data_IF_192636246988
#
_entry.id   IF_192636246988
#
_cell.length_a   1.000
_cell.length_b   1.000
_cell.length_c   1.000
_cell.angle_alpha   90.00
_cell.angle_beta   90.00
_cell.angle_gamma   90.00
#
_symmetry.space_group_name_H-M   'P 1'
#
loop_
_entity.id
_entity.type
_entity.pdbx_description
1 polymer ?
#
# COMPACT_ATOMS: atom_id res chain seq x y z
N UNK A 1 17.40 0.93 -1.20
CA UNK A 1 16.72 0.21 -2.37
C UNK A 1 16.92 0.01 -4.18
N UNK A 2 16.77 -1.22 -3.79
CA UNK A 2 17.06 -1.59 -5.59
C UNK A 2 15.68 -0.88 -6.13
N UNK A 3 15.81 0.07 -7.09
CA UNK A 3 15.19 0.67 -7.79
C UNK A 3 13.78 -0.73 -8.17
N UNK A 4 12.57 -0.36 -8.08
CA UNK A 4 11.06 -1.12 -8.02
C UNK A 4 10.64 -1.62 -9.05
N UNK A 5 11.61 -0.75 -10.30
CA UNK A 5 11.23 -0.49 -11.63
C UNK A 5 12.66 -0.37 -11.58
N UNK A 6 13.27 -1.60 -12.94
CA UNK A 6 14.42 -0.57 -13.65
C UNK A 6 14.35 0.44 -14.55
N UNK A 7 15.88 1.24 -14.58
CA UNK A 7 15.31 2.27 -15.39
C UNK A 7 14.82 2.83 -16.99
N UNK A 8 15.47 1.17 -17.01
CA UNK A 8 15.18 0.80 -18.92
C UNK A 8 14.13 0.24 -19.11
N UNK A 9 13.17 0.13 -18.23
CA UNK A 9 12.13 -0.08 -18.11
C UNK A 9 10.83 1.08 -18.32
N UNK A 10 10.87 2.07 -17.88
CA UNK A 10 10.62 3.29 -18.34
C UNK A 10 10.68 3.53 -19.89
N UNK A 11 11.78 3.57 -20.53
CA UNK A 11 11.26 3.68 -21.75
C UNK A 11 11.23 2.97 -22.61
N UNK A 12 10.39 1.40 -22.21
CA UNK A 12 9.78 0.91 -22.58
C UNK A 12 8.06 1.25 -23.15
N UNK A 13 8.14 0.67 -24.31
CA UNK A 13 6.96 0.87 -24.91
C UNK A 13 5.65 0.17 -23.37
N UNK A 14 4.84 0.65 -23.60
CA UNK A 14 3.43 0.35 -22.74
C UNK A 14 2.61 -1.33 -23.83
N UNK A 15 2.69 -2.01 -22.79
CA UNK A 15 2.33 -3.25 -23.75
C UNK A 15 0.68 -3.11 -23.90
N UNK A 16 0.57 -3.64 -24.85
CA UNK A 16 -0.68 -3.73 -25.41
C UNK A 16 -2.06 -4.31 -24.83
N UNK A 17 -3.22 -4.45 -24.85
CA UNK A 17 -4.29 -5.23 -24.16
C UNK A 17 -4.66 -6.94 -24.85
N UNK A 18 -3.58 -7.45 -24.34
CA UNK A 18 -3.61 -8.58 -24.92
C UNK A 18 -4.24 -9.84 -23.76
N UNK A 19 -5.30 -10.22 -23.75
CA UNK A 19 -6.08 -11.33 -23.35
C UNK A 19 -5.18 -12.72 -23.13
N UNK A 20 -4.11 -12.82 -23.50
CA UNK A 20 -2.79 -13.06 -23.11
C UNK A 20 -2.56 -12.88 -21.75
N UNK A 21 -2.47 -11.64 -21.18
CA UNK A 21 -1.93 -11.02 -20.23
C UNK A 21 -3.09 -11.53 -19.20
N UNK A 22 -4.27 -11.83 -19.48
CA UNK A 22 -5.42 -12.32 -18.27
C UNK A 22 -5.60 -13.92 -18.23
N UNK A 23 -4.86 -14.40 -19.15
CA UNK A 23 -4.78 -15.78 -19.11
C UNK A 23 -4.43 -16.36 -17.15
N UNK A 24 -5.86 -17.26 -17.10
CA UNK A 24 -5.50 -17.44 -15.76
C UNK A 24 -4.79 -18.70 -15.07
N UNK A 25 -3.85 -19.48 -16.35
CA UNK A 25 -3.27 -20.36 -16.39
C UNK A 25 -2.20 -20.37 -17.54
N UNK A 26 -1.39 -20.73 -17.30
CA UNK A 26 0.03 -21.54 -18.41
C UNK A 26 -0.88 -21.95 -19.76
N UNK A 27 -1.62 -22.81 -19.55
CA UNK A 27 -2.70 -23.85 -20.52
C UNK A 27 -3.46 -22.57 -21.29
N UNK A 28 -3.85 -21.75 -20.70
CA UNK A 28 -4.69 -20.68 -21.23
C UNK A 28 -4.08 -19.53 -21.91
N UNK A 29 -2.68 -19.00 -20.95
CA UNK A 29 -1.87 -18.51 -21.80
C UNK A 29 -0.96 -19.02 -23.37
N UNK A 30 -0.94 -19.95 -23.08
CA UNK A 30 -0.74 -20.54 -24.58
C UNK A 30 -1.42 -21.41 -25.78
N UNK A 31 -2.98 -21.16 -25.12
CA UNK A 31 -4.15 -21.74 -26.24
C UNK A 31 -3.76 -19.61 -26.73
N UNK A 32 -4.56 -19.14 -25.87
CA UNK A 32 -4.43 -17.68 -26.26
C UNK A 32 -3.05 -17.21 -26.97
N UNK A 33 -2.20 -17.51 -26.93
CA UNK A 33 -0.97 -17.26 -28.07
C UNK A 33 -0.86 -17.90 -28.87
N UNK A 34 -1.47 -19.17 -28.93
CA UNK A 34 -1.65 -19.67 -30.33
C UNK A 34 -3.31 -19.10 -31.30
N UNK A 35 -4.10 -18.19 -30.66
CA UNK A 35 -5.09 -17.92 -31.08
C UNK A 35 -4.97 -16.61 -31.86
N UNK A 36 -4.01 -16.06 -30.96
CA UNK A 36 -3.40 -14.73 -31.60
C UNK A 36 -2.24 -14.87 -32.96
N UNK A 37 -2.39 -16.07 -33.57
CA UNK A 37 -1.59 -16.26 -34.74
C UNK A 37 -0.04 -15.83 -34.92
N UNK A 38 0.47 -15.71 -33.93
CA UNK A 38 1.74 -15.57 -33.69
C UNK A 38 2.77 -17.06 -33.63
N UNK A 39 3.65 -17.07 -34.74
CA UNK A 39 4.21 -18.56 -35.20
C UNK A 39 5.48 -18.18 -34.06
N UNK A 40 5.88 -19.07 -33.20
CA UNK A 40 7.36 -18.90 -32.72
C UNK A 40 8.71 -19.17 -33.32
N UNK A 41 8.26 -18.94 -34.55
CA UNK A 41 9.40 -18.41 -35.27
C UNK A 41 9.73 -17.16 -36.04
N UNK A 42 8.98 -16.52 -35.59
CA UNK A 42 8.57 -15.09 -35.92
C UNK A 42 8.71 -14.33 -34.59
N UNK A 43 8.93 -14.73 -33.64
CA UNK A 43 9.45 -14.26 -32.40
C UNK A 43 11.17 -14.02 -32.17
N UNK A 44 11.68 -14.92 -32.67
CA UNK A 44 13.01 -15.18 -32.91
C UNK A 44 13.50 -13.99 -33.65
N UNK A 45 12.87 -13.98 -34.87
CA UNK A 45 13.57 -12.67 -35.93
C UNK A 45 13.40 -11.47 -35.33
N UNK A 46 12.14 -11.16 -34.54
CA UNK A 46 11.53 -10.34 -34.21
C UNK A 46 11.83 -9.49 -32.62
N UNK A 47 12.50 -10.56 -32.23
CA UNK A 47 13.34 -10.00 -30.96
C UNK A 47 14.69 -9.83 -30.83
N UNK A 48 15.50 -9.28 -31.84
CA UNK A 48 16.62 -8.50 -32.55
C UNK A 48 16.07 -7.03 -32.81
N UNK A 49 14.83 -6.79 -33.38
CA UNK A 49 14.24 -5.57 -33.59
C UNK A 49 13.06 -4.89 -32.44
N UNK A 50 13.09 -3.65 -31.86
CA UNK A 50 12.16 -3.57 -30.96
C UNK A 50 10.72 -3.15 -30.90
N UNK A 51 10.59 -4.10 -31.56
CA UNK A 51 8.92 -3.61 -31.88
C UNK A 51 8.02 -4.90 -31.22
N UNK A 52 7.05 -4.40 -30.18
CA UNK A 52 6.17 -4.95 -29.32
C UNK A 52 4.94 -5.71 -30.35
N UNK A 53 5.15 -7.31 -30.22
CA UNK A 53 4.21 -7.90 -30.63
C UNK A 53 2.67 -7.20 -30.87
N UNK A 54 2.19 -6.43 -31.44
CA UNK A 54 0.94 -6.76 -31.87
C UNK A 54 0.24 -5.59 -32.94
N UNK A 55 -0.59 -6.05 -33.85
CA UNK A 55 -1.43 -4.64 -34.96
C UNK A 55 -2.14 -4.65 -34.37
N UNK A 56 -2.46 -3.42 -33.39
CA UNK A 56 -4.03 -2.45 -33.55
C UNK A 56 -3.73 -1.14 -33.35
N UNK A 57 -4.85 -0.41 -33.58
CA UNK A 57 -4.52 1.00 -33.97
C UNK A 57 -5.09 2.04 -32.68
N UNK A 58 -4.66 1.86 -31.84
CA UNK A 58 -5.12 2.74 -30.80
C UNK A 58 -3.54 3.50 -30.07
N UNK A 59 -3.74 4.55 -29.56
CA UNK A 59 -2.88 5.55 -29.55
C UNK A 59 -2.40 5.29 -28.26
N UNK A 60 -2.43 4.51 -27.05
CA UNK A 60 -1.81 4.00 -26.18
C UNK A 60 -0.78 3.28 -26.68
N UNK A 61 -0.20 2.49 -27.62
CA UNK A 61 0.31 1.59 -27.68
C UNK A 61 1.62 2.05 -28.58
N UNK A 62 1.82 3.05 -28.39
CA UNK A 62 2.81 4.52 -29.65
C UNK A 62 3.38 4.52 -28.41
N UNK A 63 3.19 4.67 -26.94
CA UNK A 63 3.54 5.23 -25.86
C UNK A 63 4.43 4.54 -24.94
N UNK A 64 5.42 5.52 -24.83
CA UNK A 64 6.65 4.57 -23.48
C UNK A 64 5.62 4.72 -22.29
N UNK A 65 6.52 4.00 -21.40
CA UNK A 65 6.07 3.88 -19.77
C UNK A 65 6.22 5.61 -19.36
N UNK A 66 7.77 6.16 -19.82
CA UNK A 66 7.79 7.49 -19.79
C UNK A 66 6.92 8.75 -20.19
N UNK A 67 6.23 8.60 -21.38
CA UNK A 67 5.53 9.37 -21.52
C UNK A 67 4.00 9.19 -21.18
N UNK A 68 3.32 7.96 -20.94
CA UNK A 68 2.69 7.41 -20.23
C UNK A 68 2.45 8.63 -18.64
N UNK A 69 3.45 8.25 -18.03
CA UNK A 69 3.79 9.40 -16.75
C UNK A 69 3.49 10.56 -17.09
N UNK A 70 4.70 11.04 -17.92
CA UNK A 70 4.86 12.71 -18.01
C UNK A 70 3.08 13.21 -18.53
N UNK A 71 2.71 12.15 -19.68
CA UNK A 71 1.22 12.43 -20.15
C UNK A 71 0.29 12.65 -18.66
N UNK A 72 0.30 11.70 -17.93
CA UNK A 72 -0.47 11.75 -16.67
C UNK A 72 -0.58 12.52 -15.79
N UNK A 73 0.49 12.94 -15.60
CA UNK A 73 0.92 14.95 -14.61
C UNK A 73 0.78 15.21 -15.18
N UNK A 74 0.52 15.54 -16.81
CA UNK A 74 0.32 17.15 -17.77
C UNK A 74 -0.96 17.27 -17.31
N UNK A 75 -2.18 15.88 -17.98
CA UNK A 75 -3.20 16.06 -18.23
C UNK A 75 -4.16 15.72 -16.54
N UNK A 76 -3.97 15.12 -15.77
CA UNK A 76 -4.17 14.69 -14.42
C UNK A 76 -4.96 13.67 -14.73
N UNK A 77 -4.94 12.99 -15.98
CA UNK A 77 -5.32 12.07 -16.75
C UNK A 77 -4.94 10.67 -17.23
N UNK A 78 -5.41 9.46 -16.36
CA UNK A 78 -4.64 8.27 -17.16
C UNK A 78 -5.31 8.32 -18.90
N UNK A 79 -4.06 7.89 -19.10
CA UNK A 79 -4.15 7.45 -20.92
C UNK A 79 -5.72 6.07 -21.38
N UNK A 80 -5.83 6.54 -21.90
CA UNK A 80 -7.59 5.45 -22.35
C UNK A 80 -6.99 4.33 -22.72
N UNK A 81 -7.82 3.27 -22.67
CA UNK A 81 -7.96 1.92 -23.06
C UNK A 81 -6.28 1.49 -22.37
N UNK A 82 -6.03 1.49 -21.37
CA UNK A 82 -4.87 0.61 -20.73
C UNK A 82 -5.43 -1.03 -20.63
N UNK A 83 -4.67 -1.82 -20.72
CA UNK A 83 -4.88 -2.51 -20.29
C UNK A 83 -4.33 -3.07 -18.72
N UNK A 84 -4.57 -4.04 -18.20
CA UNK A 84 -4.55 -4.47 -16.49
C UNK A 84 -2.86 -4.37 -16.27
N UNK A 85 -2.31 -4.95 -17.83
CA UNK A 85 -0.51 -4.79 -17.33
C UNK A 85 -0.04 -3.38 -17.96
N UNK A 86 -0.37 -2.78 -18.34
CA UNK A 86 -0.30 -1.54 -18.47
C UNK A 86 -0.63 -0.33 -17.27
N UNK A 87 -1.64 -0.45 -16.55
CA UNK A 87 -2.28 -0.16 -15.99
C UNK A 87 -1.33 -0.02 -14.65
N UNK A 88 -0.92 -1.37 -13.90
CA UNK A 88 0.14 -2.45 -13.44
C UNK A 88 1.25 -1.23 -13.17
N UNK A 89 1.97 -1.18 -14.97
CA UNK A 89 3.22 -0.54 -14.84
C UNK A 89 3.28 0.50 -14.34
N UNK A 90 2.26 1.27 -15.19
CA UNK A 90 1.93 2.90 -15.11
C UNK A 90 1.75 3.58 -13.58
N UNK A 91 1.31 2.49 -12.75
CA UNK A 91 0.65 2.53 -11.06
C UNK A 91 2.23 2.33 -10.75
N UNK A 92 2.63 1.81 -10.99
CA UNK A 92 4.17 1.20 -10.18
C UNK A 92 5.48 2.72 -10.10
N UNK A 93 5.09 2.86 -11.73
CA UNK A 93 6.03 3.78 -12.51
C UNK A 93 5.49 5.43 -11.77
N UNK A 94 4.46 5.71 -11.17
CA UNK A 94 3.71 6.91 -10.48
C UNK A 94 4.67 7.14 -9.50
N UNK A 95 4.29 5.62 -8.56
CA UNK A 95 4.49 5.81 -7.46
C UNK A 95 5.95 6.00 -7.28
N UNK A 96 7.32 5.38 -8.16
CA UNK A 96 8.48 5.31 -8.32
C UNK A 96 8.87 6.84 -8.38
N UNK A 97 8.31 7.49 -9.10
CA UNK A 97 8.55 9.04 -9.72
C UNK A 97 8.11 9.80 -8.49
N UNK A 98 6.89 9.60 -7.87
CA UNK A 98 6.45 9.87 -6.38
C UNK A 98 7.82 9.89 -5.43
N UNK A 99 7.96 9.02 -5.02
CA UNK A 99 8.75 8.44 -3.55
C UNK A 99 10.34 9.06 -3.78
N UNK A 100 10.95 9.15 -5.81
CA UNK A 100 12.13 9.73 -5.75
C UNK A 100 12.49 11.03 -5.68
N UNK A 101 10.86 12.05 -5.79
CA UNK A 101 10.82 13.66 -6.02
C UNK A 101 10.76 13.51 -4.17
N UNK A 102 10.31 12.99 -3.67
CA UNK A 102 10.23 12.60 -1.89
C UNK A 102 11.20 12.87 -0.84
N UNK A 103 12.46 11.48 -2.25
CA UNK A 103 13.62 11.32 -0.84
C UNK A 103 14.65 12.44 -1.66
N UNK A 104 14.33 13.53 -2.65
CA UNK A 104 15.33 14.50 -3.64
C UNK A 104 14.90 15.55 -2.44
N UNK A 105 13.76 15.90 -1.59
CA UNK A 105 13.41 16.72 -1.18
C UNK A 105 14.24 16.65 0.17
N UNK A 106 13.54 15.30 1.08
CA UNK A 106 14.60 15.37 1.73
C UNK A 106 15.74 15.09 2.09
N UNK A 107 16.75 14.63 1.43
CA UNK A 107 18.15 14.67 1.45
C UNK A 107 18.40 16.61 1.30
N UNK A 108 17.55 17.15 0.52
CA UNK A 108 18.16 18.59 0.80
C UNK A 108 17.39 19.10 2.14
N UNK A 109 16.38 18.82 2.58
CA UNK A 109 16.39 19.28 3.82
C UNK A 109 17.42 18.68 4.85
N UNK A 110 17.96 17.78 4.95
CA UNK A 110 19.14 17.43 5.99
C UNK A 110 20.24 17.56 5.56
N UNK A 111 20.65 17.88 4.40
CA UNK A 111 22.29 18.38 4.28
C UNK A 111 22.87 19.49 4.36
N UNK A 112 22.03 19.79 5.71
CA UNK A 112 22.64 20.98 6.57
C UNK A 112 23.38 22.45 5.99
N UNK A 113 23.59 21.99 4.67
CA UNK A 113 24.08 23.40 4.03
C UNK A 113 23.63 24.60 4.09
N UNK A 114 22.10 24.69 4.59
CA UNK A 114 21.50 26.19 3.84
C UNK A 114 20.27 26.36 5.30
N UNK A 115 20.85 26.45 6.06
CA UNK A 115 19.71 27.26 7.57
C UNK A 115 18.78 27.87 6.64
N UNK A 116 18.36 28.35 5.79
CA UNK A 116 17.06 29.43 5.42
C UNK A 116 16.60 28.20 4.59
N UNK A 117 16.68 27.20 5.06
CA UNK A 117 15.96 25.97 3.74
C UNK A 117 14.59 25.44 4.44
N UNK A 118 15.16 25.44 5.96
CA UNK A 118 14.15 24.86 6.82
C UNK A 118 12.62 24.62 6.29
N UNK A 119 12.00 25.81 5.92
CA UNK A 119 10.75 25.64 5.39
C UNK A 119 9.84 25.54 4.10
N UNK A 120 11.30 24.54 4.00
CA UNK A 120 11.22 23.73 2.26
C UNK A 120 10.74 22.16 2.72
N UNK A 121 11.56 21.62 3.95
CA UNK A 121 10.96 20.35 4.49
C UNK A 121 9.50 20.71 4.70
N UNK A 122 8.84 22.12 5.10
CA UNK A 122 7.49 21.64 4.74
C UNK A 122 6.46 22.36 3.69
N UNK A 123 7.54 22.48 2.61
CA UNK A 123 6.96 22.31 0.88
C UNK A 123 6.04 21.49 0.89
N UNK A 124 5.16 21.21 0.05
CA UNK A 124 4.02 20.05 0.24
C UNK A 124 4.56 18.69 -0.68
N UNK A 125 5.04 18.21 -0.06
CA UNK A 125 5.24 16.79 -0.57
C UNK A 125 3.67 16.32 -0.54
N UNK A 126 3.36 16.94 0.04
CA UNK A 126 1.65 16.39 -0.22
C UNK A 126 0.88 16.96 -1.43
N UNK A 127 1.62 17.55 -2.19
CA UNK A 127 1.23 18.26 -3.51
C UNK A 127 0.96 16.79 -4.40
N UNK A 128 2.22 16.51 -4.31
CA UNK A 128 3.28 15.57 -5.49
C UNK A 128 2.44 14.01 -4.68
N UNK A 129 2.38 13.98 -4.03
CA UNK A 129 2.03 12.24 -3.49
C UNK A 129 0.00 12.29 -3.35
N UNK A 130 -0.57 13.82 -3.39
CA UNK A 130 -2.09 13.67 -3.38
C UNK A 130 -2.25 13.91 -5.24
N UNK A 131 -1.72 14.47 -5.89
CA UNK A 131 -1.79 14.19 -7.59
C UNK A 131 -1.81 12.63 -7.57
N UNK A 132 -0.75 11.87 -7.07
CA UNK A 132 -0.48 11.00 -7.63
C UNK A 132 -1.30 9.69 -6.75
N UNK A 133 -1.91 10.28 -5.95
CA UNK A 133 -3.00 9.12 -5.31
C UNK A 133 -4.23 9.25 -6.19
N UNK A 134 -4.19 10.43 -6.72
CA UNK A 134 -5.40 10.82 -7.36
C UNK A 134 -5.42 9.83 -9.33
N UNK A 135 -4.42 9.92 -9.45
CA UNK A 135 -4.06 8.95 -10.25
C UNK A 135 -3.82 7.77 -10.02
N UNK A 136 -3.78 7.03 -8.91
CA UNK A 136 -3.99 5.85 -8.43
C UNK A 136 -5.55 5.59 -8.59
N UNK A 137 -6.34 6.06 -8.30
CA UNK A 137 -7.44 6.17 -7.59
C UNK A 137 -8.44 5.75 -9.20
N UNK A 138 -7.37 6.85 -10.36
CA UNK A 138 -8.26 6.64 -11.31
C UNK A 138 -7.93 5.21 -12.09
N UNK A 139 -6.62 4.94 -12.42
CA UNK A 139 -6.64 3.74 -12.77
C UNK A 139 -7.08 2.45 -11.91
N UNK A 140 -7.48 2.96 -10.85
CA UNK A 140 -7.98 1.69 -9.80
C UNK A 140 -9.33 1.53 -10.51
N UNK A 141 -10.12 2.82 -10.53
CA UNK A 141 -11.99 2.86 -11.17
C UNK A 141 -11.84 2.24 -12.51
N UNK A 142 -10.87 2.41 -13.48
CA UNK A 142 -10.83 2.21 -15.12
C UNK A 142 -11.01 0.60 -14.57
N UNK A 143 -10.07 0.24 -13.65
CA UNK A 143 -9.57 -1.46 -13.52
C UNK A 143 -11.29 -2.01 -13.23
N UNK A 144 -11.72 -1.20 -12.22
CA UNK A 144 -13.06 -1.78 -11.75
C UNK A 144 -14.24 -1.81 -12.26
N UNK A 145 -13.99 -0.86 -13.46
CA UNK A 145 -15.38 -0.60 -14.38
C UNK A 145 -15.22 -1.57 -15.64
N UNK A 146 -14.14 -2.67 -15.91
CA UNK A 146 -14.20 -2.94 -17.01
C UNK A 146 -14.76 -3.96 -16.97
N UNK A 147 -15.90 -4.20 -18.28
CA UNK A 147 -16.63 -5.00 -18.43
C UNK A 147 -16.38 -6.47 -18.77
N UNK A 148 -15.01 -6.92 -19.20
CA UNK A 148 -14.63 -7.98 -19.48
C UNK A 148 -14.02 -8.81 -18.46
N UNK A 149 -13.91 -8.23 -16.98
CA UNK A 149 -13.46 -8.74 -15.76
C UNK A 149 -14.59 -8.95 -14.94
N UNK A 150 -16.28 -9.04 -15.72
CA UNK A 150 -17.10 -8.58 -14.79
C UNK A 150 -18.18 -10.23 -14.86
N UNK A 151 -17.31 -11.32 -15.98
CA UNK A 151 -17.94 -12.70 -16.14
C UNK A 151 -18.18 -13.64 -15.20
N UNK A 152 -18.45 -12.92 -13.75
CA UNK A 152 -18.38 -14.36 -12.52
C UNK A 152 -17.63 -15.18 -12.51
N UNK A 153 -16.35 -14.93 -13.05
CA UNK A 153 -15.27 -15.78 -13.06
C UNK A 153 -14.50 -15.03 -11.74
N UNK A 154 -13.43 -15.97 -10.43
CA UNK A 154 -12.69 -15.31 -9.37
C UNK A 154 -12.14 -14.25 -9.76
N UNK A 155 -11.77 -13.06 -9.51
CA UNK A 155 -10.97 -12.10 -10.39
C UNK A 155 -9.18 -13.18 -11.12
N UNK A 156 -9.47 -12.48 -12.55
CA UNK A 156 -8.21 -12.88 -12.93
C UNK A 156 -6.96 -12.31 -11.79
N UNK A 157 -6.22 -13.31 -11.76
CA UNK A 157 -4.66 -13.16 -10.82
C UNK A 157 -4.18 -11.49 -11.03
N UNK A 158 -3.93 -11.20 -12.44
CA UNK A 158 -3.67 -9.84 -12.27
C UNK A 158 -4.45 -8.41 -12.09
N UNK A 159 -5.81 -8.60 -11.81
CA UNK A 159 -6.97 -7.83 -11.12
C UNK A 159 -6.51 -8.07 -9.77
N UNK A 160 -6.43 -8.91 -9.15
CA UNK A 160 -6.09 -8.79 -7.80
C UNK A 160 -4.47 -8.17 -7.50
N UNK A 161 -3.47 -8.81 -8.42
CA UNK A 161 -2.07 -7.78 -8.07
C UNK A 161 -1.97 -6.28 -7.81
N UNK A 162 -3.14 -5.96 -9.04
CA UNK A 162 -3.45 -4.90 -9.60
C UNK A 162 -3.88 -4.10 -8.38
N UNK A 163 -4.88 -4.43 -7.64
CA UNK A 163 -5.74 -3.95 -5.88
C UNK A 163 -4.42 -4.30 -4.77
N UNK A 164 -3.98 -5.26 -5.13
CA UNK A 164 -3.26 -5.30 -3.96
C UNK A 164 -2.03 -4.25 -3.73
N UNK A 165 -1.35 -4.34 -4.84
CA UNK A 165 -0.38 -2.99 -5.29
C UNK A 165 -1.11 -1.25 -5.19
N UNK A 166 -2.35 -1.42 -5.76
CA UNK A 166 -2.94 0.19 -5.32
C UNK A 166 -3.00 0.54 -3.64
N UNK A 167 -3.60 -0.80 -3.32
CA UNK A 167 -4.00 -0.41 -1.44
C UNK A 167 -2.33 -0.92 -0.76
N UNK A 168 -1.46 -1.25 -1.32
CA UNK A 168 0.16 -1.27 -0.61
C UNK A 168 0.97 0.37 -1.32
N UNK A 169 1.11 0.88 -1.98
CA UNK A 169 0.97 2.13 -2.64
C UNK A 169 0.68 2.94 -1.72
N UNK A 170 -0.97 3.30 -1.53
CA UNK A 170 -1.70 4.12 -0.36
C UNK A 170 -0.62 4.11 0.64
N UNK A 171 -0.26 2.98 1.42
CA UNK A 171 0.37 3.34 2.31
C UNK A 171 2.00 3.81 2.43
N UNK A 172 2.82 3.29 1.45
CA UNK A 172 3.78 3.76 0.98
C UNK A 172 4.02 5.11 0.62
N UNK A 173 3.12 5.36 0.04
CA UNK A 173 2.75 7.42 -0.48
C UNK A 173 2.78 7.89 0.75
N UNK A 174 2.02 7.48 1.74
CA UNK A 174 1.77 8.80 2.94
C UNK A 174 2.77 8.00 4.07
N UNK A 175 3.20 7.39 4.39
CA UNK A 175 3.77 6.80 5.71
C UNK A 175 5.50 6.31 5.13
N UNK A 176 6.93 6.65 5.17
CA UNK A 176 7.62 6.41 4.85
C UNK A 176 8.09 5.46 5.66
N UNK A 177 8.65 4.33 4.32
CA UNK A 177 8.93 3.34 4.68
C UNK A 177 10.11 2.68 5.55
N UNK A 178 10.95 3.79 6.23
CA UNK A 178 12.18 4.25 7.14
C UNK A 178 11.81 4.28 8.39
N UNK A 179 10.55 5.19 8.24
CA UNK A 179 9.65 5.13 9.81
C UNK A 179 9.36 4.13 10.43
N UNK A 180 8.54 3.16 9.71
CA UNK A 180 7.95 1.96 9.48
C UNK A 180 9.05 1.04 10.04
N UNK A 181 10.14 1.02 9.54
CA UNK A 181 11.75 -0.22 9.81
C UNK A 181 12.40 0.45 11.19
N UNK A 182 12.64 1.90 11.25
CA UNK A 182 12.84 2.40 12.41
C UNK A 182 11.75 2.18 13.63
N UNK A 183 10.83 2.07 13.65
CA UNK A 183 9.29 1.52 14.33
C UNK A 183 9.48 0.03 15.30
N UNK A 184 10.01 -0.89 14.21
CA UNK A 184 10.29 -2.20 14.55
C UNK A 184 11.95 -2.29 14.95
N UNK A 185 13.01 -1.46 14.91
CA UNK A 185 13.80 -1.23 15.22
C UNK A 185 15.00 -1.83 14.66
N UNK A 186 14.61 -1.47 13.23
CA UNK A 186 15.72 -2.36 12.65
C UNK A 186 16.61 -0.84 11.52
N UNK A 187 16.74 0.00 11.80
CA UNK A 187 17.83 0.99 11.49
C UNK A 187 18.35 2.02 12.75
N UNK A 188 17.83 1.36 13.78
CA UNK A 188 18.37 2.16 14.56
C UNK A 188 19.91 2.55 15.22
N UNK A 189 20.86 2.94 15.24
CA UNK A 189 22.04 3.18 15.39
C UNK A 189 21.90 3.45 17.25
N UNK A 190 22.23 2.50 18.22
CA UNK A 190 22.17 2.78 19.82
C UNK A 190 22.17 4.11 20.23
N UNK A 191 21.97 5.04 19.87
CA UNK A 191 22.26 6.48 19.95
C UNK A 191 21.45 7.49 19.75
N UNK A 192 20.39 7.05 18.62
CA UNK A 192 19.40 7.60 18.30
C UNK A 192 18.11 6.35 18.57
N UNK A 193 17.68 6.13 19.43
CA UNK A 193 17.38 4.98 20.07
C UNK A 193 15.49 4.97 19.98
N UNK A 194 14.98 6.59 19.82
CA UNK A 194 13.73 6.54 20.67
C UNK A 194 12.96 7.79 18.79
N UNK A 195 14.00 8.32 18.24
CA UNK A 195 13.63 9.40 17.11
C UNK A 195 12.16 8.45 15.98
N UNK A 196 12.60 7.25 15.29
CA UNK A 196 11.63 7.27 14.37
C UNK A 196 10.22 6.19 14.74
N UNK A 197 10.63 5.86 16.07
CA UNK A 197 9.54 5.76 16.56
C UNK A 197 8.13 6.77 17.13
N UNK A 198 9.05 7.59 18.03
CA UNK A 198 8.57 9.39 17.99
C UNK A 198 7.58 9.40 16.94
N UNK A 199 8.51 9.87 15.71
CA UNK A 199 8.35 10.41 14.40
C UNK A 199 6.81 9.84 14.29
N UNK A 200 6.88 8.69 14.06
CA UNK A 200 5.67 7.82 13.21
C UNK A 200 4.36 8.11 14.43
N UNK A 201 4.79 7.94 15.80
CA UNK A 201 3.59 8.03 16.84
C UNK A 201 2.69 9.33 16.70
N UNK A 202 3.90 10.53 16.06
CA UNK A 202 3.66 12.05 16.24
C UNK A 202 3.05 12.31 15.08
N UNK A 203 3.42 11.67 14.00
CA UNK A 203 2.97 11.31 12.49
C UNK A 203 1.59 10.83 12.50
N UNK A 204 1.04 10.01 13.02
CA UNK A 204 -0.13 9.21 13.43
C UNK A 204 -1.22 10.57 13.84
N UNK A 205 -0.83 10.96 15.19
CA UNK A 205 -1.28 11.63 15.85
C UNK A 205 -1.87 13.35 15.76
N UNK A 206 -1.12 13.75 14.61
CA UNK A 206 -1.21 15.20 13.83
C UNK A 206 -1.86 14.25 12.53
N UNK A 207 -2.10 13.98 11.60
CA UNK A 207 -2.37 13.40 10.13
C UNK A 207 -3.08 12.48 10.33
N UNK A 208 -4.42 12.77 11.22
CA UNK A 208 -5.30 11.58 11.87
C UNK A 208 -6.20 11.26 10.64
N UNK A 209 -6.64 11.80 9.73
CA UNK A 209 -7.50 11.44 8.37
C UNK A 209 -6.82 10.70 7.47
N UNK A 210 -5.32 11.21 7.19
CA UNK A 210 -4.02 10.32 6.45
C UNK A 210 -4.18 8.41 7.20
N UNK A 211 -3.97 9.15 8.75
CA UNK A 211 -3.35 7.67 9.60
C UNK A 211 -4.77 6.43 9.13
N UNK A 212 -5.48 7.46 9.32
CA UNK A 212 -7.31 6.53 8.99
C UNK A 212 -7.12 5.82 7.85
N UNK A 213 -6.87 6.05 6.70
CA UNK A 213 -6.86 6.16 4.85
C UNK A 213 -5.75 5.40 5.06
N UNK A 214 -4.54 4.90 5.41
CA UNK A 214 -4.13 4.46 5.30
C UNK A 214 -4.13 3.33 6.11
N UNK A 215 -4.86 2.94 7.15
CA UNK A 215 -5.54 2.38 7.69
C UNK A 215 -6.41 1.37 7.25
N UNK A 216 -7.01 1.96 6.09
CA UNK A 216 -8.62 1.20 5.60
C UNK A 216 -7.50 0.53 4.45
N UNK A 217 -6.58 1.38 3.99
CA UNK A 217 -5.58 0.57 2.62
C UNK A 217 -4.99 -0.87 3.68
N UNK A 218 -4.14 -0.70 4.13
CA UNK A 218 -3.59 -1.38 5.13
C UNK A 218 -4.62 -2.71 5.48
N UNK A 219 -5.85 -2.36 5.88
CA UNK A 219 -6.52 -2.91 6.20
C UNK A 219 -6.88 -4.28 4.73
N UNK A 220 -7.40 -3.52 3.72
CA UNK A 220 -7.31 -4.41 2.77
C UNK A 220 -6.41 -5.12 2.01
N UNK A 221 -4.93 -4.60 2.24
CA UNK A 221 -4.05 -5.82 2.15
C UNK A 221 -4.04 -6.89 2.70
N UNK A 222 -4.49 -6.98 4.05
CA UNK A 222 -4.47 -7.57 4.96
C UNK A 222 -5.48 -8.88 4.58
N UNK A 223 -6.71 -8.38 3.95
CA UNK A 223 -7.87 -9.17 3.14
C UNK A 223 -7.21 -9.76 1.84
N UNK A 224 -7.21 -9.17 0.92
CA UNK A 224 -6.16 -10.00 -0.06
C UNK A 224 -5.62 -10.80 -0.01
N UNK A 225 -4.31 -10.52 1.45
CA UNK A 225 -3.41 -11.69 1.75
C UNK A 225 -4.06 -12.91 2.10
N UNK A 226 -4.88 -12.80 3.46
CA UNK A 226 -5.82 -13.70 3.88
C UNK A 226 -6.64 -14.43 2.59
N UNK A 227 -7.24 -13.54 1.88
CA UNK A 227 -8.29 -14.82 0.91
C UNK A 227 -7.34 -15.37 -0.18
N UNK A 228 -6.78 -14.93 -0.92
CA UNK A 228 -6.09 -15.32 -1.92
C UNK A 228 -4.13 -14.71 -1.91
N UNK A 229 -3.51 -15.70 -2.42
CA UNK A 229 -1.90 -15.74 -2.04
C UNK A 229 -1.66 -16.21 -3.88
N UNK A 230 -0.58 -15.27 -4.38
CA UNK A 230 -0.16 -15.81 -5.95
C UNK A 230 1.16 -16.34 -5.51
N UNK A 231 1.52 -16.57 -3.96
CA UNK A 231 2.93 -16.77 -3.55
C UNK A 231 3.58 -16.11 -4.55
N UNK A 232 3.92 -14.72 -5.04
CA UNK A 232 4.75 -13.85 -6.14
C UNK A 232 5.92 -13.01 -4.96
N UNK A 233 7.16 -13.18 -5.53
CA UNK A 233 8.04 -12.30 -4.62
C UNK A 233 7.38 -10.79 -4.32
N UNK A 234 6.47 -10.27 -5.01
CA UNK A 234 6.16 -8.70 -4.14
C UNK A 234 5.14 -8.78 -2.70
N UNK A 235 4.61 -9.77 -2.63
CA UNK A 235 3.30 -9.79 -1.78
C UNK A 235 4.09 -9.84 -0.30
N UNK A 236 4.79 -10.08 0.11
CA UNK A 236 5.79 -9.61 1.45
C UNK A 236 6.47 -8.16 1.15
N UNK A 237 6.89 -7.38 0.12
CA UNK A 237 6.62 -6.37 -0.20
C UNK A 237 5.59 -5.45 0.15
N UNK A 238 4.60 -5.76 -0.12
CA UNK A 238 3.26 -5.04 0.56
C UNK A 238 2.37 -4.88 1.57
N UNK A 239 2.84 -6.42 1.96
CA UNK A 239 2.21 -6.56 3.01
C UNK A 239 3.14 -6.58 4.84
N UNK A 240 3.76 -6.03 4.27
CA UNK A 240 4.90 -5.70 5.45
C UNK A 240 4.82 -4.46 6.14
N UNK A 241 5.21 -3.54 5.28
CA UNK A 241 4.85 -2.00 5.67
C UNK A 241 3.42 -1.76 6.09
N UNK A 242 2.21 -2.61 5.65
CA UNK A 242 0.79 -2.85 5.60
C UNK A 242 0.90 -2.86 7.09
N UNK A 243 1.09 -4.22 7.50
CA UNK A 243 1.55 -4.77 8.70
C UNK A 243 1.78 -4.01 9.88
N UNK A 244 3.01 -3.40 9.65
CA UNK A 244 3.70 -2.81 10.55
C UNK A 244 3.42 -1.41 10.99
N UNK A 245 2.41 -0.96 10.05
CA UNK A 245 1.53 0.63 10.30
C UNK A 245 0.11 0.11 10.64
N UNK A 246 -0.47 -0.60 10.49
CA UNK A 246 -1.48 -0.97 11.55
C UNK A 246 -1.09 -1.28 12.53
N UNK A 247 0.32 -2.15 13.33
CA UNK A 247 0.80 -2.30 14.30
C UNK A 247 1.15 -0.61 14.88
N UNK A 248 1.74 -0.43 14.14
CA UNK A 248 2.20 1.35 14.93
C UNK A 248 0.96 1.92 15.21
N UNK A 249 -0.29 2.17 14.38
CA UNK A 249 -1.38 2.82 14.95
C UNK A 249 -2.16 2.21 15.72
N UNK A 250 -2.48 0.83 15.81
CA UNK A 250 -3.06 0.27 16.84
C UNK A 250 -2.46 0.72 18.59
N UNK A 251 -1.00 1.04 18.12
CA UNK A 251 -0.54 1.58 19.54
C UNK A 251 -0.42 2.83 19.85
N UNK A 252 -0.60 3.42 18.73
CA UNK A 252 -0.66 5.26 18.96
C UNK A 252 -1.92 5.44 19.15
N UNK A 253 -2.82 4.47 19.17
CA UNK A 253 -4.58 4.92 19.15
C UNK A 253 -4.45 5.36 20.52
N UNK A 254 -5.66 6.35 20.56
CA UNK A 254 -6.44 6.87 21.30
C UNK A 254 -6.01 6.20 23.38
N UNK A 255 -5.12 6.72 24.12
CA UNK A 255 -4.72 6.23 25.30
C UNK A 255 -6.01 5.74 25.98
N UNK A 256 -6.26 4.87 26.49
CA UNK A 256 -7.00 4.37 27.23
C UNK A 256 -6.95 5.32 28.67
N UNK A 257 -7.02 6.22 28.82
CA UNK A 257 -7.33 6.67 30.14
C UNK A 257 -8.20 6.60 30.96
N UNK A 258 -7.85 5.72 31.56
CA UNK A 258 -8.47 4.93 33.10
C UNK A 258 -8.18 5.90 33.81
N UNK A 259 -9.28 6.95 34.45
CA UNK A 259 -8.95 7.35 35.86
C UNK A 259 -7.59 7.81 36.49
N UNK A 260 -7.10 8.93 36.12
CA UNK A 260 -6.32 10.04 36.89
C UNK A 260 -5.92 10.61 36.63
N UNK A 261 -6.04 12.38 36.96
CA UNK A 261 -5.80 13.49 37.04
C UNK A 261 -6.11 15.14 36.22
N UNK A 262 -5.89 15.75 37.27
CA UNK A 262 -6.86 17.33 36.78
C UNK A 262 -6.54 18.31 35.54
N UNK A 263 -5.94 17.92 34.62
CA UNK A 263 -6.03 18.85 33.19
C UNK A 263 -6.67 17.92 32.13
N UNK A 264 -7.45 19.17 31.58
CA UNK A 264 -8.15 18.30 30.30
C UNK A 264 -7.15 18.94 29.12
N UNK A 265 -6.75 18.22 28.70
CA UNK A 265 -6.29 17.42 27.24
C UNK A 265 -7.49 16.85 26.35
N UNK A 266 -7.72 17.05 25.53
CA UNK A 266 -9.28 16.45 25.01
C UNK A 266 -8.91 15.11 24.24
N UNK A 267 -9.36 14.17 25.53
CA UNK A 267 -9.20 12.75 25.42
C UNK A 267 -10.67 12.71 24.27
N UNK A 268 -10.69 11.56 23.60
CA UNK A 268 -11.57 11.41 22.40
C UNK A 268 -12.28 10.19 23.42
N UNK A 269 -12.77 10.30 24.38
CA UNK A 269 -13.98 9.62 24.71
C UNK A 269 -14.59 8.94 23.60
N UNK A 270 -15.68 8.07 23.11
CA UNK A 270 -16.77 8.13 22.59
C UNK A 270 -17.90 9.44 23.40
N UNK A 271 -18.42 10.24 22.83
CA UNK A 271 -18.90 10.96 23.36
C UNK A 271 -20.79 10.11 23.15
N UNK A 272 -20.92 10.32 24.59
CA UNK A 272 -22.36 9.32 24.94
C UNK A 272 -23.12 9.70 23.90
N UNK A 273 -23.26 9.21 22.28
CA UNK A 273 -24.37 9.65 21.63
C UNK A 273 -25.31 8.12 21.48
N UNK A 274 -25.24 7.14 22.44
CA UNK A 274 -26.58 6.31 21.70
C UNK A 274 -27.14 6.00 23.45
N UNK A 275 -28.31 6.51 23.63
CA UNK A 275 -29.13 5.97 24.40
C UNK A 275 -29.44 4.60 24.44
N UNK A 276 -29.60 3.65 25.23
CA UNK A 276 -29.88 2.48 25.69
C UNK A 276 -29.20 1.44 24.77
N UNK A 277 -28.10 0.47 25.24
CA UNK A 277 -27.54 -0.72 24.72
C UNK A 277 -26.63 -0.22 23.41
N UNK A 278 -25.55 0.30 24.30
CA UNK A 278 -24.50 1.03 23.23
C UNK A 278 -23.67 0.19 22.85
N UNK A 279 -24.15 -0.70 21.46
CA UNK A 279 -22.82 -1.42 20.60
C UNK A 279 -22.40 -0.82 19.66
N UNK A 280 -21.30 -0.60 19.17
CA UNK A 280 -20.84 0.23 18.03
C UNK A 280 -21.41 -0.31 16.60
N UNK A 281 -21.34 0.14 15.46
CA UNK A 281 -21.32 -0.49 14.21
C UNK A 281 -20.01 -0.71 13.90
N UNK A 282 -19.91 -2.13 13.82
CA UNK A 282 -18.47 -2.88 13.36
C UNK A 282 -18.10 -2.60 11.68
N UNK A 283 -17.05 -1.47 11.73
CA UNK A 283 -16.11 -1.33 10.88
C UNK A 283 -15.05 -2.78 10.32
N UNK A 284 -15.55 -3.43 9.02
CA UNK A 284 -15.07 -4.23 8.42
C UNK A 284 -13.56 -3.71 7.48
N UNK A 285 -12.76 -3.25 7.94
CA UNK A 285 -11.26 -2.55 7.20
C UNK A 285 -10.97 -3.66 6.06
N UNK A 286 -11.12 -5.05 6.08
CA UNK A 286 -10.58 -6.24 5.38
C UNK A 286 -11.51 -6.51 4.57
N UNK A 287 -12.94 -6.10 4.44
CA UNK A 287 -13.95 -6.16 3.58
C UNK A 287 -14.31 -5.22 2.48
N UNK A 288 -14.26 -5.30 1.12
CA UNK A 288 -14.97 -4.94 -0.16
C UNK A 288 -16.11 -4.61 -0.02
N UNK A 289 -16.88 -3.26 0.21
CA UNK A 289 -18.02 -3.49 0.22
C UNK A 289 -18.93 -1.56 1.01
N UNK A 290 -18.19 -1.25 1.80
CA UNK A 290 -18.73 -0.33 2.88
C UNK A 290 -18.54 0.74 2.72
N UNK A 291 -18.38 1.25 1.37
CA UNK A 291 -17.31 2.99 1.47
C UNK A 291 -18.27 3.73 2.20
N UNK A 292 -19.28 4.03 2.71
CA UNK A 292 -19.93 4.67 2.68
C UNK A 292 -19.53 4.98 4.81
N UNK A 293 -19.40 3.93 4.91
CA UNK A 293 -19.20 3.62 6.69
C UNK A 293 -17.54 3.79 6.54
N UNK A 294 -16.83 3.58 5.66
CA UNK A 294 -15.60 4.10 5.39
C UNK A 294 -14.90 5.76 5.67
N UNK A 295 -16.32 6.26 4.63
CA UNK A 295 -15.83 7.96 4.90
C UNK A 295 -16.49 8.21 6.33
N UNK A 296 -17.22 7.87 6.49
CA UNK A 296 -17.92 8.05 7.62
C UNK A 296 -16.52 8.79 8.88
N UNK A 297 -16.20 6.97 8.91
CA UNK A 297 -15.11 6.45 10.20
C UNK A 297 -13.81 7.13 9.71
N UNK A 298 -13.54 7.79 8.43
CA UNK A 298 -12.46 8.73 8.27
C UNK A 298 -12.41 9.91 8.39
N UNK A 299 -13.49 10.88 8.03
CA UNK A 299 -14.08 11.78 8.18
C UNK A 299 -14.30 12.22 10.07
N UNK A 300 -14.46 11.43 10.80
CA UNK A 300 -14.84 11.40 12.17
C UNK A 300 -13.94 10.84 13.09
N UNK A 301 -13.71 10.06 12.68
CA UNK A 301 -12.47 8.94 13.38
C UNK A 301 -13.38 8.27 14.61
N UNK A 302 -14.48 8.20 14.40
CA UNK A 302 -15.31 7.62 15.84
C UNK A 302 -16.48 6.95 15.64
N UNK A 303 -17.46 6.33 16.22
CA UNK A 303 -18.95 5.66 16.06
C UNK A 303 -18.83 4.72 15.36
N UNK A 304 -17.94 3.83 15.06
CA UNK A 304 -17.35 2.63 14.82
C UNK A 304 -16.57 1.78 15.67
N UNK A 305 -16.72 0.21 15.63
CA UNK A 305 -15.94 -0.18 16.40
C UNK A 305 -15.36 -1.21 14.67
N UNK A 306 -13.68 -0.43 14.85
CA UNK A 306 -13.06 -1.17 13.54
C UNK A 306 -12.11 -2.30 13.63
N UNK A 307 -12.99 -3.38 12.79
CA UNK A 307 -12.01 -4.65 13.06
C UNK A 307 -11.30 -5.33 12.24
N UNK A 308 -10.51 -6.04 11.65
CA UNK A 308 -9.99 -7.11 10.92
C UNK A 308 -10.25 -8.56 11.69
N UNK A 309 -10.08 -9.28 10.05
CA UNK A 309 -10.82 -10.69 10.27
C UNK A 309 -9.78 -11.11 10.88
N UNK A 310 -9.88 -11.94 11.83
CA UNK A 310 -8.36 -13.14 13.06
C UNK A 310 -8.46 -11.96 13.79
N UNK A 311 -8.26 -10.93 13.92
CA UNK A 311 -7.74 -10.01 14.73
C UNK A 311 -9.28 -9.34 15.79
N UNK A 312 -10.38 -9.35 15.62
CA UNK A 312 -11.64 -8.22 15.41
C UNK A 312 -11.35 -6.77 16.09
N UNK A 313 -11.53 -6.21 16.86
CA UNK A 313 -11.21 -4.94 16.91
C UNK A 313 -9.50 -4.65 17.85
N UNK A 314 -9.35 -3.87 16.59
CA UNK A 314 -7.89 -3.46 16.65
C UNK A 314 -7.35 -2.33 17.69
N UNK A 315 -8.18 -1.53 18.19
CA UNK A 315 -8.21 -0.60 19.47
C UNK A 315 -8.70 -1.66 20.74
N UNK A 316 -9.30 -2.86 20.46
CA UNK A 316 -9.09 -3.75 22.13
C UNK A 316 -7.99 -4.17 22.64
N UNK A 317 -8.01 -4.49 23.62
CA UNK A 317 -7.00 -5.14 24.81
C UNK A 317 -6.12 -5.88 24.48
N UNK A 318 -6.36 -6.33 23.51
CA UNK A 318 -5.74 -7.19 22.82
C UNK A 318 -4.97 -7.04 21.11
N UNK A 319 -5.38 -5.93 21.07
CA UNK A 319 -5.62 -5.64 19.49
C UNK A 319 -4.29 -5.86 18.81
N UNK A 320 -2.82 -5.21 19.54
CA UNK A 320 -1.76 -4.87 19.31
C UNK A 320 -1.43 -6.50 18.91
N UNK A 321 -1.25 -7.42 20.11
CA UNK A 321 -1.42 -8.47 20.57
C UNK A 321 -1.85 -9.41 19.28
N UNK A 322 -2.86 -9.68 18.76
CA UNK A 322 -3.33 -10.03 17.74
C UNK A 322 -3.39 -9.62 16.54
N UNK A 323 -2.56 -8.47 16.24
CA UNK A 323 -2.60 -7.52 14.71
C UNK A 323 -1.07 -8.25 14.65
N UNK A 324 -0.15 -8.31 15.82
CA UNK A 324 1.44 -9.57 16.00
C UNK A 324 0.83 -10.72 15.41
N UNK A 325 0.54 -11.72 16.18
CA UNK A 325 -0.02 -13.04 16.21
C UNK A 325 -0.39 -13.08 14.86
N UNK A 326 -1.36 -12.57 14.28
CA UNK A 326 -2.25 -12.88 12.59
C UNK A 326 -1.40 -12.50 11.35
N UNK A 327 -0.51 -11.05 11.79
CA UNK A 327 0.35 -10.75 10.57
C UNK A 327 1.91 -11.55 10.77
N UNK A 328 2.68 -11.98 11.81
CA UNK A 328 3.51 -13.06 11.78
C UNK A 328 3.07 -14.36 11.11
N UNK A 329 1.74 -15.02 11.45
CA UNK A 329 1.26 -16.18 11.12
C UNK A 329 1.08 -16.04 9.35
N UNK A 330 0.53 -14.93 9.18
CA UNK A 330 0.01 -14.74 7.13
C UNK A 330 1.65 -15.14 6.86
N UNK A 331 2.56 -14.43 7.55
CA UNK A 331 3.95 -13.94 6.73
C UNK A 331 4.71 -14.89 6.38
N UNK A 332 4.47 -16.03 7.72
CA UNK A 332 5.17 -17.70 7.67
C UNK A 332 4.24 -18.51 6.82
N UNK A 333 3.40 -17.91 6.37
CA UNK A 333 2.02 -18.82 5.72
C UNK A 333 3.17 -18.37 3.96
N UNK A 334 3.56 -17.57 3.85
CA UNK A 334 4.33 -17.58 2.49
C UNK A 334 5.75 -18.38 2.69
N UNK A 335 5.40 -19.87 2.11
CA UNK A 335 6.66 -20.49 2.59
C UNK A 335 7.46 -20.72 1.09
N UNK A 336 7.22 -20.09 0.24
CA UNK A 336 7.76 -19.85 -1.32
C UNK A 336 8.96 -19.21 -1.24
N UNK A 337 9.25 -17.88 -0.07
CA UNK A 337 10.25 -17.41 -0.22
C UNK A 337 10.77 -17.16 1.56
N UNK A 338 12.35 -17.38 1.27
CA UNK A 338 13.19 -17.76 2.40
C UNK A 338 13.13 -16.34 3.54
N UNK A 339 13.04 -15.32 2.56
CA UNK A 339 13.12 -13.84 3.30
C UNK A 339 11.73 -13.99 4.06
N UNK A 340 10.95 -13.89 3.94
CA UNK A 340 9.64 -14.02 4.82
C UNK A 340 9.35 -14.87 6.02
N UNK A 341 10.48 -15.73 6.13
CA UNK A 341 10.77 -16.31 7.70
C UNK A 341 11.87 -15.68 8.40
N UNK A 342 12.42 -15.15 7.61
CA UNK A 342 13.50 -14.35 7.95
C UNK A 342 12.75 -13.03 8.65
N UNK A 343 11.74 -12.15 7.89
CA UNK A 343 11.34 -10.93 8.59
C UNK A 343 10.45 -11.60 9.39
N UNK A 344 9.79 -12.40 9.24
CA UNK A 344 8.41 -12.97 10.59
C UNK A 344 9.43 -13.36 11.80
N UNK A 345 10.60 -13.41 11.89
CA UNK A 345 11.31 -13.69 12.88
C UNK A 345 11.83 -12.52 13.60
N UNK A 346 12.25 -11.66 12.66
CA UNK A 346 12.73 -10.48 13.36
C UNK A 346 11.17 -9.21 14.07
N UNK A 347 10.12 -9.55 13.19
CA UNK A 347 9.03 -9.14 13.78
C UNK A 347 8.39 -9.22 15.18
N UNK A 348 8.78 -11.03 15.24
CA UNK A 348 8.43 -11.58 16.02
C UNK A 348 9.52 -11.00 17.86
N UNK A 349 10.93 -11.06 17.32
CA UNK A 349 11.69 -10.97 17.97
C UNK A 349 11.71 -8.84 18.52
N UNK A 350 11.30 -8.26 17.42
CA UNK A 350 10.78 -6.69 18.07
C UNK A 350 9.71 -6.42 18.73
N UNK A 351 8.65 -7.38 18.71
CA UNK A 351 7.62 -7.64 19.72
C UNK A 351 8.02 -7.92 20.85
N UNK A 352 8.88 -9.00 21.27
CA UNK A 352 9.41 -9.30 22.81
C UNK A 352 9.99 -8.55 23.24
N UNK A 353 10.80 -7.68 22.60
CA UNK A 353 11.90 -6.39 22.91
C UNK A 353 11.19 -5.33 22.82
N UNK A 354 10.18 -4.68 22.08
CA UNK A 354 8.98 -3.86 22.62
C UNK A 354 8.28 -4.28 23.89
N UNK A 355 8.08 -4.88 24.29
CA UNK A 355 7.29 -6.00 25.35
C UNK A 355 7.77 -6.01 26.53
N UNK A 356 9.64 -6.22 26.64
CA UNK A 356 10.51 -5.57 27.83
C UNK A 356 10.74 -4.76 28.29
N UNK A 357 10.38 -3.63 27.01
CA UNK A 357 10.63 -2.24 27.03
C UNK A 357 9.63 -1.73 28.08
N UNK A 358 8.37 -1.95 27.26
CA UNK A 358 7.09 -1.24 28.35
C UNK A 358 7.43 -1.95 29.67
N UNK A 359 7.83 -3.07 30.27
CA UNK A 359 7.64 -3.87 31.75
C UNK A 359 9.03 -2.99 32.48
N UNK A 360 9.98 -2.33 31.75
CA UNK A 360 11.32 -1.81 32.65
C UNK A 360 10.85 -0.02 33.24
N UNK A 361 9.72 0.22 32.25
CA UNK A 361 9.31 1.79 32.13
C UNK A 361 8.17 1.79 33.41
N UNK A 362 7.78 0.98 33.88
CA UNK A 362 6.65 0.92 35.27
C UNK A 362 7.12 0.45 35.80
#
# INVERSE_FOLDING_TARGET
MASLIPEELLTARLPSNEGEWEASTAEDWVLEHRSSGTSMEQVSEKAQQTSPMTTASSICHSMTLLEAVAYSRKTRQIPSNLGGFSSLLLMMALVKESLKSYHMIRNLATSGHTSGLAHLADLPTSSIHTETLELLAQICEHIRSDPLLDSGTPFSALRQVILEHYHAMHVLLRVPIADLFSFIGWQDAPSDNNGGCSRLRLWINTNSYDARQAVVHAGKVFGYFRSSTTNAWYEYLSFVPAYIFLWAFAESGPIRHADSGPFPMKVLQPLALVGKQGVLPVLRLDRFGSQKDETVWLDTGRGFEVHLCGIGSIYGNLGVEKILGEGIRLLLRLDSWPVTKILGFILRMSQIVQKQRAQYQE
#
